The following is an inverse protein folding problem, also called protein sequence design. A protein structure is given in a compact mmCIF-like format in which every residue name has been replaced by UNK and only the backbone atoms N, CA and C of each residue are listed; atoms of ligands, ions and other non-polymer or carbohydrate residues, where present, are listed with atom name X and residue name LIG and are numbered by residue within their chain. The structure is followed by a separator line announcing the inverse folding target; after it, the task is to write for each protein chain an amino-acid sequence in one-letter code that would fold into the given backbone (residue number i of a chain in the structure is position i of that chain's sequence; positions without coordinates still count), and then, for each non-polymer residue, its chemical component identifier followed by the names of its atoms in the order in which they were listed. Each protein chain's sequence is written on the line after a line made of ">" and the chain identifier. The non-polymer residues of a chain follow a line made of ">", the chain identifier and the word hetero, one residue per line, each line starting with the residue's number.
data_IF_318966680935
#
_entry.id   IF_318966680935
#
_cell.length_a   1.000
_cell.length_b   1.000
_cell.length_c   1.000
_cell.angle_alpha   90.00
_cell.angle_beta   90.00
_cell.angle_gamma   90.00
#
_symmetry.space_group_name_H-M   'P 1'
#
loop_
_entity.id
_entity.type
_entity.pdbx_description
1 polymer ?
#
# COMPACT_ATOMS: atom_id res chain seq x y z
N UNK A 1 -6.08 -21.95 10.14
CA UNK A 1 -6.69 -21.00 9.82
C UNK A 1 -6.29 -20.17 8.60
N UNK A 2 -7.05 -20.49 7.85
CA UNK A 2 -6.97 -20.45 6.15
C UNK A 2 -7.28 -18.46 6.52
N UNK A 3 -6.14 -17.65 6.18
CA UNK A 3 -6.42 -16.44 6.66
C UNK A 3 -7.14 -15.94 4.81
N UNK A 4 -7.97 -15.28 4.98
CA UNK A 4 -8.87 -14.56 4.09
C UNK A 4 -7.69 -13.68 3.23
N UNK A 5 -7.45 -13.72 2.18
CA UNK A 5 -6.83 -13.51 1.78
C UNK A 5 -7.07 -11.86 0.91
N UNK A 6 -7.50 -11.27 1.78
CA UNK A 6 -8.30 -9.65 1.11
C UNK A 6 -7.02 -9.60 -0.30
N UNK A 7 -7.35 -9.24 -1.16
CA UNK A 7 -6.86 -8.34 -2.44
C UNK A 7 -7.54 -7.14 -2.42
N UNK A 8 -6.65 -5.97 -2.16
CA UNK A 8 -7.21 -4.65 -2.17
C UNK A 8 -6.06 -3.87 -3.64
N UNK A 9 -6.63 -3.24 -4.53
CA UNK A 9 -6.28 -2.66 -5.64
C UNK A 9 -6.29 -1.01 -5.02
N UNK A 10 -5.33 -0.56 -4.26
CA UNK A 10 -5.81 1.06 -3.77
C UNK A 10 -4.75 1.84 -5.09
N UNK A 11 -5.48 2.96 -5.53
CA UNK A 11 -5.19 4.13 -5.86
C UNK A 11 -5.06 4.95 -5.48
N UNK A 12 -3.95 5.53 -5.19
CA UNK A 12 -3.25 7.24 -5.00
C UNK A 12 -3.63 7.87 -5.50
N UNK A 13 -4.25 8.96 -4.86
CA UNK A 13 -4.51 10.35 -5.77
C UNK A 13 -3.33 11.69 -5.20
N UNK A 14 -2.32 12.02 -6.31
CA UNK A 14 -1.22 13.18 -5.91
C UNK A 14 -2.41 14.86 -5.46
N UNK A 15 -3.29 14.83 -6.41
CA UNK A 15 -4.15 15.99 -6.06
C UNK A 15 -5.73 15.96 -6.88
N UNK A 16 -6.23 16.11 -5.53
CA UNK A 16 -8.05 15.92 -6.13
C UNK A 16 -8.58 16.89 -7.00
N UNK A 17 -8.09 18.06 -7.14
CA UNK A 17 -8.39 19.02 -8.05
C UNK A 17 -7.99 19.46 -9.17
N UNK A 18 -6.92 18.44 -9.68
CA UNK A 18 -6.40 18.33 -11.06
C UNK A 18 -6.23 16.98 -11.40
N UNK A 19 -7.29 16.04 -11.16
CA UNK A 19 -7.35 14.68 -11.17
C UNK A 19 -5.63 13.82 -11.79
N UNK A 20 -4.98 14.43 -11.24
CA UNK A 20 -3.13 13.70 -11.22
C UNK A 20 -3.16 12.55 -10.31
N UNK A 21 -3.09 11.61 -11.29
CA UNK A 21 -3.13 10.09 -10.38
C UNK A 21 -1.63 9.82 -10.41
N UNK A 22 -1.47 8.92 -9.22
CA UNK A 22 0.28 8.15 -8.83
C UNK A 22 0.34 7.23 -9.52
N UNK A 23 -0.29 6.69 -8.77
CA UNK A 23 -0.03 4.68 -8.70
C UNK A 23 -1.10 4.10 -8.14
N UNK A 24 -0.83 3.06 -8.60
CA UNK A 24 -2.09 1.72 -8.44
C UNK A 24 -1.06 1.01 -7.65
N UNK A 25 -1.59 0.47 -6.57
CA UNK A 25 -0.93 -0.49 -5.59
C UNK A 25 -1.87 -1.99 -5.25
N UNK A 26 -1.14 -3.22 -5.27
CA UNK A 26 -2.36 -4.25 -4.70
C UNK A 26 -1.66 -4.34 -3.26
N UNK A 27 -2.76 -4.55 -2.36
CA UNK A 27 -2.73 -5.02 -1.19
C UNK A 27 -3.17 -6.23 -0.75
N UNK A 28 -2.17 -6.97 -0.15
CA UNK A 28 -2.65 -8.55 0.54
C UNK A 28 -2.63 -8.22 2.66
N UNK A 29 -3.93 -8.71 2.80
CA UNK A 29 -3.60 -8.55 4.31
C UNK A 29 -3.42 -9.44 4.67
N UNK A 30 -2.21 -9.52 5.87
CA UNK A 30 -1.66 -10.96 6.81
C UNK A 30 -2.26 -10.51 8.58
N UNK A 31 -3.53 -10.26 8.52
CA UNK A 31 -3.90 -9.86 9.88
C UNK A 31 -3.54 -8.34 10.06
N UNK A 32 -2.45 -8.18 11.38
CA UNK A 32 -2.00 -6.38 11.50
C UNK A 32 -0.79 -6.41 10.72
N UNK A 33 -0.38 -7.40 9.44
CA UNK A 33 0.23 -6.91 8.38
C UNK A 33 -0.12 -7.05 7.03
N UNK A 34 0.21 -6.03 6.55
CA UNK A 34 -0.03 -5.94 5.03
C UNK A 34 1.30 -5.87 3.96
N UNK A 35 1.28 -6.71 2.69
CA UNK A 35 1.97 -6.82 1.71
C UNK A 35 1.42 -6.05 0.66
N UNK A 36 2.61 -5.24 0.26
CA UNK A 36 2.36 -4.22 -1.27
C UNK A 36 3.27 -5.07 -2.22
N UNK A 37 2.36 -5.21 -3.56
CA UNK A 37 2.53 -5.05 -4.94
C UNK A 37 2.31 -4.75 -5.96
N UNK A 38 3.07 -4.89 -7.16
CA UNK A 38 2.46 -4.27 -8.24
C UNK A 38 2.31 -2.32 -8.59
N UNK A 39 2.94 -1.54 -7.84
CA UNK A 39 3.57 -0.58 -7.58
C UNK A 39 3.54 -0.07 -9.30
N UNK A 40 2.42 0.41 -10.02
CA UNK A 40 2.43 1.19 -11.14
C UNK A 40 2.74 2.71 -11.07
N UNK A 41 3.30 2.95 -12.07
CA UNK A 41 2.99 4.59 -12.28
C UNK A 41 4.40 5.40 -11.25
N UNK A 42 3.99 6.38 -10.98
CA UNK A 42 5.21 6.82 -10.17
C UNK A 42 4.89 7.53 -8.61
N UNK A 43 5.18 5.96 -7.77
CA UNK A 43 4.72 6.40 -6.36
C UNK A 43 5.39 7.48 -5.45
N UNK A 44 5.04 8.55 -5.30
CA UNK A 44 5.55 9.51 -4.47
C UNK A 44 5.42 9.58 -2.94
N UNK A 45 5.96 10.20 -2.42
CA UNK A 45 6.03 10.42 -0.77
C UNK A 45 4.66 10.79 -0.19
N UNK A 46 3.82 11.47 -1.21
CA UNK A 46 2.61 11.86 -1.20
C UNK A 46 1.23 10.43 -0.87
N UNK A 47 1.77 9.91 -2.00
CA UNK A 47 1.18 8.62 -2.29
C UNK A 47 1.57 7.67 -0.62
N UNK A 48 2.73 7.81 -0.53
CA UNK A 48 3.08 7.05 0.98
C UNK A 48 1.93 7.60 2.09
N UNK A 49 1.95 8.60 1.98
CA UNK A 49 1.35 9.17 3.04
C UNK A 49 0.07 9.19 3.16
N UNK A 50 -0.96 9.07 2.16
CA UNK A 50 -2.58 8.70 1.71
C UNK A 50 -2.12 7.09 1.98
N UNK A 51 -1.68 6.36 1.13
CA UNK A 51 -2.05 4.75 1.91
C UNK A 51 -1.39 4.27 3.08
N UNK A 52 -0.37 4.81 3.84
CA UNK A 52 -0.38 4.64 5.52
C UNK A 52 -1.20 4.76 5.70
N UNK A 53 -2.00 6.03 6.08
CA UNK A 53 -3.34 6.11 6.79
C UNK A 53 -4.48 5.64 6.46
N UNK A 54 -4.35 5.11 5.41
CA UNK A 54 -5.75 4.18 4.81
C UNK A 54 -5.42 3.09 5.67
N UNK A 55 -3.87 2.46 5.77
CA UNK A 55 -3.72 0.67 6.38
C UNK A 55 -3.71 1.01 7.61
N UNK A 56 -3.25 2.07 8.41
CA UNK A 56 -3.45 2.15 9.82
C UNK A 56 -4.71 2.28 10.00
N UNK A 57 -5.78 3.10 9.49
CA UNK A 57 -7.56 2.92 9.57
C UNK A 57 -8.04 1.60 9.53
N UNK A 58 -7.13 0.80 9.04
CA UNK A 58 -7.52 -0.70 8.62
C UNK A 58 -6.60 -1.72 9.82
N UNK A 59 -5.81 -1.17 10.69
CA UNK A 59 -5.35 -1.69 12.26
C UNK A 59 -4.08 -2.32 11.80
N UNK A 60 -3.73 -2.04 10.14
CA UNK A 60 -2.14 -2.28 10.26
C UNK A 60 -0.93 -1.56 10.96
N UNK A 61 -0.34 -2.76 11.25
CA UNK A 61 1.07 -1.95 12.12
C UNK A 61 2.39 -2.33 11.49
N UNK A 62 2.34 -2.94 10.23
CA UNK A 62 3.35 -3.92 9.71
C UNK A 62 3.24 -3.18 7.98
N UNK A 63 3.99 -3.04 7.16
CA UNK A 63 4.18 -2.99 5.58
C UNK A 63 5.20 -4.31 4.63
N UNK A 64 5.12 -4.86 4.45
CA UNK A 64 5.96 -5.54 3.57
C UNK A 64 5.95 -5.20 2.25
N UNK A 65 7.26 -5.30 1.35
CA UNK A 65 7.32 -5.54 0.14
C UNK A 65 8.07 -5.41 -0.50
N UNK A 66 8.58 -5.65 -1.80
CA UNK A 66 9.57 -6.21 -2.38
C UNK A 66 10.38 -4.74 -2.71
N UNK A 67 11.81 -4.55 -2.73
CA UNK A 67 12.57 -3.41 -3.45
C UNK A 67 13.80 -4.23 -3.99
N UNK A 68 14.40 -4.28 -4.94
CA UNK A 68 15.50 -4.78 -6.10
C UNK A 68 16.10 -6.30 -5.01
N UNK A 69 14.63 -7.04 -5.23
CA UNK A 69 14.49 -8.60 -5.03
C UNK A 69 14.76 -8.62 -3.62
N UNK A 70 14.36 -7.60 -2.59
CA UNK A 70 15.14 -7.61 -1.56
C UNK A 70 13.79 -7.44 -0.72
N UNK A 71 12.89 -8.42 0.06
CA UNK A 71 11.86 -8.19 0.71
C UNK A 71 12.37 -6.93 2.14
N UNK A 72 11.61 -5.75 1.83
CA UNK A 72 11.68 -4.58 2.99
C UNK A 72 10.05 -4.92 3.70
N UNK A 73 10.50 -4.37 5.24
CA UNK A 73 9.54 -4.60 6.27
C UNK A 73 9.40 -2.69 6.05
N UNK A 74 8.18 -2.10 6.86
CA UNK A 74 8.27 -0.63 7.11
C UNK A 74 6.80 -0.88 7.98
N UNK A 75 7.52 0.04 9.49
CA UNK A 75 6.36 0.13 10.43
C UNK A 75 5.40 1.07 9.92
N UNK A 76 4.40 0.78 10.49
CA UNK A 76 3.21 2.21 9.97
C UNK A 76 3.13 2.69 11.21
#
# INVERSE_FOLDING_TARGET
>A
MAAETIVEIYRTQENKELFQFCSAVTITYFGKRAMLQGLTGRFTSTCWKELATHLRSKGIVAVDYYRRGKLKTVLL
#
